data_IF_114185009729
#
_entry.id   IF_114185009729
#
_cell.length_a   1.000
_cell.length_b   1.000
_cell.length_c   1.000
_cell.angle_alpha   90.00
_cell.angle_beta   90.00
_cell.angle_gamma   90.00
#
_symmetry.space_group_name_H-M   'P 1'
#
loop_
_entity.id
_entity.type
_entity.pdbx_description
1 polymer ?
#
# COMPACT_ATOMS: atom_id res chain seq x y z
N UNK A 1 -13.91 2.72 -16.61
CA UNK A 1 -12.86 2.44 -15.48
C UNK A 1 -14.18 3.22 -14.86
N UNK A 2 -14.21 2.92 -13.27
CA UNK A 2 -15.11 3.78 -12.69
C UNK A 2 -14.41 5.33 -12.36
N UNK A 3 -15.23 6.24 -11.74
CA UNK A 3 -13.82 7.55 -11.42
C UNK A 3 -13.57 7.18 -9.62
N UNK A 4 -14.51 6.30 -9.36
CA UNK A 4 -14.00 5.43 -7.95
C UNK A 4 -12.57 4.58 -7.88
N UNK A 5 -12.04 4.30 -8.85
CA UNK A 5 -11.35 3.44 -9.62
C UNK A 5 -10.04 4.44 -9.94
N UNK A 6 -10.09 5.28 -10.51
CA UNK A 6 -9.10 6.82 -10.65
C UNK A 6 -8.87 7.18 -9.56
N UNK A 7 -9.65 7.48 -8.66
CA UNK A 7 -9.04 8.49 -7.24
C UNK A 7 -8.03 7.19 -6.14
N UNK A 8 -8.62 6.19 -6.32
CA UNK A 8 -7.94 5.37 -5.74
C UNK A 8 -6.92 4.48 -6.46
N UNK A 9 -6.59 4.10 -7.69
CA UNK A 9 -5.19 4.36 -8.13
C UNK A 9 -4.58 5.47 -8.15
N UNK A 10 -4.99 6.93 -8.19
CA UNK A 10 -4.01 8.07 -8.10
C UNK A 10 -3.31 8.64 -6.92
N UNK A 11 -4.13 7.76 -5.61
CA UNK A 11 -3.97 7.51 -4.61
C UNK A 11 -2.63 6.48 -3.54
N UNK A 12 -2.85 5.19 -4.67
CA UNK A 12 -2.26 4.48 -4.39
C UNK A 12 -0.82 4.40 -5.06
N UNK A 13 -0.86 5.41 -6.32
CA UNK A 13 0.45 5.40 -6.80
C UNK A 13 0.96 6.77 -6.09
N UNK A 14 0.71 7.68 -5.69
CA UNK A 14 1.27 8.59 -4.91
C UNK A 14 1.51 8.03 -3.36
N UNK A 15 1.33 6.83 -2.57
CA UNK A 15 1.48 6.27 -1.61
C UNK A 15 3.05 5.59 -2.22
N UNK A 16 2.55 4.58 -3.25
CA UNK A 16 4.09 3.91 -3.45
C UNK A 16 5.27 4.69 -3.56
N UNK A 17 4.77 5.73 -4.50
CA UNK A 17 5.91 6.72 -4.90
C UNK A 17 6.92 7.18 -3.49
N UNK A 18 5.50 7.69 -2.80
CA UNK A 18 6.55 8.42 -1.00
C UNK A 18 6.81 7.10 -0.39
N UNK A 19 6.73 6.08 -0.33
CA UNK A 19 7.22 4.70 0.26
C UNK A 19 8.29 5.07 -0.33
N UNK A 20 8.96 4.50 -1.68
CA UNK A 20 9.95 4.41 -2.54
C UNK A 20 10.92 5.57 -2.17
N UNK A 21 10.33 6.68 -2.30
CA UNK A 21 11.24 7.70 -1.63
C UNK A 21 11.81 8.06 -0.03
N UNK A 22 10.82 7.49 0.44
CA UNK A 22 11.09 6.62 2.46
C UNK A 22 12.27 5.61 2.17
N UNK A 23 12.26 4.25 1.76
CA UNK A 23 12.72 3.43 1.79
C UNK A 23 13.91 3.71 0.97
N UNK A 24 14.67 4.59 -0.18
CA UNK A 24 15.50 4.91 -0.87
C UNK A 24 16.38 5.59 -0.09
N UNK A 25 15.63 6.77 1.26
CA UNK A 25 16.40 7.33 2.28
C UNK A 25 16.91 6.86 3.30
N UNK A 26 16.14 5.62 3.72
CA UNK A 26 16.08 4.83 4.94
C UNK A 26 17.81 4.05 4.36
N UNK A 27 17.32 3.15 3.47
CA UNK A 27 18.79 2.09 2.70
C UNK A 27 19.89 2.61 2.54
N UNK A 28 20.13 3.84 1.91
CA UNK A 28 21.24 4.55 1.53
C UNK A 28 22.22 4.47 2.73
N UNK A 29 22.23 4.82 3.60
CA UNK A 29 23.47 4.53 4.43
C UNK A 29 23.93 3.06 4.81
N UNK A 30 22.57 2.16 4.64
CA UNK A 30 23.36 1.00 4.81
C UNK A 30 23.57 0.50 3.72
N UNK A 31 23.57 1.01 2.63
CA UNK A 31 24.53 0.57 1.53
C UNK A 31 25.66 1.27 1.21
N UNK A 32 26.12 2.17 1.77
CA UNK A 32 27.46 2.59 1.74
C UNK A 32 28.11 2.07 3.08
N UNK A 33 27.51 1.46 4.26
CA UNK A 33 28.12 0.17 4.94
C UNK A 33 28.24 -0.88 4.40
N UNK A 34 28.19 -1.54 3.02
CA UNK A 34 28.46 -2.26 2.42
C UNK A 34 27.20 -3.93 2.21
N UNK A 35 26.11 -3.16 2.96
CA UNK A 35 25.40 -3.80 2.94
C UNK A 35 24.30 -4.54 1.62
N UNK A 36 24.04 -5.18 0.90
CA UNK A 36 23.48 -5.46 0.02
C UNK A 36 22.05 -5.13 0.30
N UNK A 37 21.59 -4.05 -0.39
CA UNK A 37 20.38 -3.10 0.03
C UNK A 37 19.17 -4.00 -1.35
N UNK A 38 19.99 -4.12 -2.54
CA UNK A 38 19.22 -4.30 -3.67
C UNK A 38 18.16 -5.12 -3.43
N UNK A 39 18.48 -6.53 -3.23
CA UNK A 39 17.63 -7.93 -2.99
C UNK A 39 16.33 -7.14 -2.60
N UNK A 40 16.47 -6.46 -1.23
CA UNK A 40 15.19 -5.73 -0.76
C UNK A 40 14.36 -4.81 -1.61
N UNK A 41 14.53 -4.68 -2.60
CA UNK A 41 14.01 -3.42 -3.60
C UNK A 41 12.86 -4.65 -4.50
N UNK A 42 13.04 -6.26 -4.77
CA UNK A 42 12.30 -6.97 -5.25
C UNK A 42 10.88 -6.99 -4.51
N UNK A 43 10.66 -8.04 -3.33
CA UNK A 43 9.50 -7.38 -2.47
C UNK A 43 8.85 -5.87 -2.50
N UNK A 44 9.29 -4.92 -2.57
CA UNK A 44 9.17 -3.98 -2.58
C UNK A 44 8.37 -3.21 -3.66
N UNK A 45 8.60 -3.60 -4.77
CA UNK A 45 8.00 -3.76 -6.00
C UNK A 45 6.62 -4.83 -6.22
N UNK A 46 6.77 -6.10 -5.96
CA UNK A 46 6.51 -6.95 -5.99
C UNK A 46 4.45 -6.30 -5.15
N UNK A 47 4.80 -6.28 -4.01
CA UNK A 47 4.25 -5.35 -3.29
C UNK A 47 3.33 -3.91 -3.60
N UNK A 48 4.16 -3.35 -4.21
CA UNK A 48 3.99 -2.57 -5.06
C UNK A 48 2.56 -2.54 -6.44
N UNK A 49 3.19 -3.91 -7.34
CA UNK A 49 2.25 -4.18 -8.15
C UNK A 49 1.11 -5.04 -7.90
N UNK A 50 0.81 -5.67 -6.04
CA UNK A 50 -0.18 -6.14 -5.80
C UNK A 50 -1.29 -4.97 -5.53
N UNK A 51 -0.64 -3.74 -4.46
CA UNK A 51 -0.84 -3.10 -4.48
C UNK A 51 -2.27 -2.36 -5.29
N UNK A 52 -1.71 -2.30 -6.29
CA UNK A 52 -2.50 -1.34 -7.43
C UNK A 52 -3.22 -2.32 -8.14
N UNK A 53 -3.10 -3.70 -8.12
CA UNK A 53 -3.75 -4.54 -8.74
C UNK A 53 -5.23 -5.04 -7.17
N UNK A 54 -4.98 -4.67 -6.67
CA UNK A 54 -6.07 -5.07 -5.24
C UNK A 54 -7.03 -3.72 -5.51
N UNK A 55 -6.28 -2.14 -5.83
CA UNK A 55 -7.01 -0.91 -5.83
C UNK A 55 -7.84 -0.95 -6.81
N UNK A 56 -7.41 -1.36 -8.25
CA UNK A 56 -7.65 -1.51 -9.40
C UNK A 56 -9.31 -2.63 -9.11
N UNK A 57 -9.37 -3.84 -8.54
CA UNK A 57 -10.25 -4.71 -8.17
C UNK A 57 -11.40 -3.92 -7.32
N UNK A 58 -10.93 -3.25 -5.76
CA UNK A 58 -11.61 -2.65 -4.91
C UNK A 58 -12.26 -1.84 -5.85
N UNK A 59 -11.80 -0.87 -6.66
CA UNK A 59 -12.58 0.27 -7.12
C UNK A 59 -13.54 0.05 -8.39
N UNK A 60 -13.48 -1.44 -9.21
CA UNK A 60 -14.49 -1.60 -9.99
C UNK A 60 -15.54 -2.09 -9.65
N UNK A 61 -15.04 -3.21 -8.36
CA UNK A 61 -16.38 -4.49 -7.66
C UNK A 61 -16.76 -3.50 -6.22
N UNK A 62 -16.44 -2.77 -6.02
CA UNK A 62 -16.92 -2.19 -4.87
C UNK A 62 -18.21 -0.47 -5.20
N UNK A 63 -19.28 -1.31 -4.83
CA UNK A 63 -20.20 -0.12 -5.54
C UNK A 63 -20.39 0.82 -3.94
N UNK A 64 -19.45 1.98 -4.20
CA UNK A 64 -19.28 3.26 -3.07
C UNK A 64 -20.42 4.22 -2.99
N UNK A 65 -21.30 4.27 -4.23
CA UNK A 65 -22.26 5.02 -4.12
C UNK A 65 -23.49 4.23 -3.26
N UNK A 66 -23.45 3.01 -3.44
CA UNK A 66 -24.77 2.22 -2.63
C UNK A 66 -24.60 2.43 -0.97
N UNK A 67 -23.21 2.76 -0.58
CA UNK A 67 -23.13 2.86 0.91
C UNK A 67 -23.08 3.97 1.31
N UNK A 68 -23.70 4.31 2.70
CA UNK A 68 -24.22 5.34 3.70
C UNK A 68 -22.71 6.23 3.24
N UNK A 69 -23.23 7.87 3.35
CA UNK A 69 -21.94 8.39 3.20
C UNK A 69 -20.66 8.21 4.48
N UNK A 70 -21.79 8.39 5.46
CA UNK A 70 -20.96 8.10 7.00
C UNK A 70 -20.08 6.76 6.63
N UNK A 71 -20.36 5.76 6.58
CA UNK A 71 -20.05 4.40 6.33
C UNK A 71 -18.90 4.18 5.51
N UNK A 72 -19.28 4.88 4.47
CA UNK A 72 -18.35 4.78 3.53
C UNK A 72 -16.88 5.48 3.53
N UNK A 73 -16.79 6.21 4.49
CA UNK A 73 -15.30 7.31 4.74
C UNK A 73 -14.65 6.15 5.84
N UNK A 74 -15.57 5.15 6.38
CA UNK A 74 -14.57 4.00 7.51
C UNK A 74 -14.22 2.70 6.50
N UNK A 75 -15.01 2.47 5.76
CA UNK A 75 -15.30 1.47 4.81
C UNK A 75 -13.84 1.83 4.17
N UNK A 76 -13.80 2.85 3.40
CA UNK A 76 -12.16 3.39 2.43
C UNK A 76 -11.14 3.31 3.21
N UNK A 77 -11.05 3.89 4.48
CA UNK A 77 -10.31 4.20 5.59
C UNK A 77 -9.46 2.43 5.71
N UNK A 78 -10.47 1.70 6.05
CA UNK A 78 -10.00 0.11 6.46
C UNK A 78 -9.75 -0.27 5.24
N UNK A 79 -10.39 -0.55 4.28
CA UNK A 79 -9.98 -1.05 2.88
C UNK A 79 -8.95 -0.39 2.48
N UNK A 80 -8.44 0.81 2.66
CA UNK A 80 -6.97 1.34 1.90
C UNK A 80 -5.85 0.50 2.97
N UNK A 81 -6.10 0.44 4.30
CA UNK A 81 -4.88 0.33 5.14
C UNK A 81 -5.25 -1.43 4.68
N UNK A 82 -6.25 -2.23 4.74
CA UNK A 82 -6.38 -3.47 4.26
C UNK A 82 -4.95 -3.87 3.13
N UNK A 83 -5.46 -3.11 2.20
CA UNK A 83 -4.54 -3.21 0.79
C UNK A 83 -2.88 -3.11 1.28
N UNK A 84 -2.73 -2.22 1.45
CA UNK A 84 -1.33 -1.73 2.28
C UNK A 84 -1.09 -2.99 3.08
N UNK A 85 -1.08 -3.52 3.97
CA UNK A 85 -1.28 -4.56 5.10
C UNK A 85 -0.99 -6.06 4.13
N UNK A 86 -1.86 -6.67 2.95
CA UNK A 86 -2.05 -7.62 2.18
C UNK A 86 -0.87 -7.37 1.50
N UNK A 87 -0.85 -6.35 1.04
CA UNK A 87 0.32 -5.96 -0.30
C UNK A 87 2.00 -6.54 0.37
N UNK A 88 2.17 -6.10 1.29
CA UNK A 88 3.57 -5.78 2.16
C UNK A 88 3.35 -7.83 2.49
N UNK A 89 2.68 -7.66 3.15
CA UNK A 89 2.84 -9.47 3.55
C UNK A 89 2.64 -10.26 2.26
N UNK A 90 2.19 -10.62 1.21
CA UNK A 90 2.22 -10.99 -0.22
C UNK A 90 3.16 -10.74 -1.09
N UNK A 91 4.08 -9.62 -0.88
CA UNK A 91 5.52 -9.24 -1.71
C UNK A 91 6.54 -10.04 -0.20
N UNK A 92 6.11 -9.32 0.40
CA UNK A 92 7.32 -10.13 1.03
C UNK A 92 7.77 -11.80 1.57
N UNK A 93 6.14 -12.18 1.20
CA UNK A 93 6.00 -14.13 1.51
C UNK A 93 6.26 -14.07 0.43
N UNK A 94 6.16 -13.89 -0.72
CA UNK A 94 6.27 -14.23 -2.28
C UNK A 94 8.02 -14.43 -2.28
N UNK A 95 8.62 -13.26 -2.12
CA UNK A 95 9.90 -13.26 -1.86
C UNK A 95 10.91 -14.69 -0.94
N UNK A 96 10.28 -14.90 0.18
CA UNK A 96 10.31 -15.58 1.23
C UNK A 96 10.55 -17.03 0.22
N UNK A 97 9.37 -17.43 -0.35
CA UNK A 97 9.21 -18.73 -1.03
C UNK A 97 10.19 -18.73 -2.32
N UNK A 98 10.82 -17.36 -2.98
CA UNK A 98 11.77 -17.38 -4.00
C UNK A 98 13.39 -18.08 -3.50
N UNK A 99 13.29 -17.28 -2.21
CA UNK A 99 14.80 -17.19 -1.91
C UNK A 99 14.83 -17.75 -0.04
N UNK A 100 13.94 -19.11 -0.15
CA UNK A 100 13.98 -19.78 1.12
C UNK A 100 15.39 -19.81 1.73
N UNK A 101 16.83 -19.51 1.31
CA UNK A 101 17.84 -19.64 1.65
C UNK A 101 18.17 -18.70 2.92
N UNK A 102 17.13 -17.40 2.73
CA UNK A 102 17.51 -15.92 3.91
C UNK A 102 16.70 -16.37 4.94
N UNK A 103 17.89 -15.97 6.41
CA UNK A 103 16.97 -15.94 7.35
C UNK A 103 15.42 -15.63 7.33
N UNK A 104 15.23 -16.27 8.50
CA UNK A 104 13.76 -15.86 9.21
C UNK A 104 13.77 -14.48 9.77
N UNK A 105 14.95 -13.56 10.10
CA UNK A 105 14.98 -12.56 10.30
C UNK A 105 14.62 -11.38 9.20
N UNK A 106 14.49 -11.89 8.32
CA UNK A 106 13.94 -10.78 7.06
C UNK A 106 12.62 -9.96 7.38
N UNK A 107 11.78 -10.90 7.99
CA UNK A 107 10.56 -10.05 8.86
C UNK A 107 10.20 -9.33 9.66
N UNK A 108 11.69 -8.72 10.38
CA UNK A 108 11.43 -8.11 10.96
C UNK A 108 11.67 -6.36 10.35
N UNK A 109 12.16 -6.31 8.83
CA UNK A 109 11.90 -4.87 8.42
C UNK A 109 10.95 -4.80 7.85
N UNK A 110 10.07 -5.96 7.14
CA UNK A 110 8.75 -5.27 7.01
C UNK A 110 7.25 -5.17 8.50
N UNK A 111 7.31 -5.85 9.25
CA UNK A 111 7.10 -5.67 10.29
C UNK A 111 7.51 -3.98 10.88
N UNK A 112 8.68 -3.78 11.04
CA UNK A 112 9.15 -2.18 11.33
C UNK A 112 8.37 -1.63 10.96
N UNK A 113 8.50 -1.87 9.41
CA UNK A 113 8.02 -0.75 8.53
C UNK A 113 7.13 -0.60 8.33
N UNK A 114 6.07 -1.52 8.58
CA UNK A 114 4.39 -1.24 9.17
C UNK A 114 4.27 -0.42 9.76
N UNK A 115 4.53 -0.81 11.01
CA UNK A 115 4.73 -0.06 12.27
C UNK A 115 4.58 1.41 12.45
N UNK A 116 5.79 1.33 11.62
CA UNK A 116 6.14 3.10 11.57
C UNK A 116 5.52 4.04 10.27
N UNK A 117 4.85 3.26 9.24
CA UNK A 117 4.14 3.68 8.37
C UNK A 117 2.90 3.97 8.25
N UNK A 118 2.12 3.20 9.46
CA UNK A 118 1.04 2.78 9.52
C UNK A 118 0.25 3.98 9.51
N UNK A 119 0.65 5.34 10.33
CA UNK A 119 0.09 6.49 10.77
C UNK A 119 -0.31 6.94 9.41
N UNK A 120 0.84 7.53 8.73
CA UNK A 120 0.62 7.84 7.50
C UNK A 120 0.02 7.27 6.35
N UNK A 121 -0.06 6.30 6.53
CA UNK A 121 -1.01 5.38 5.63
C UNK A 121 -2.57 5.60 5.82
N UNK A 122 -3.05 5.62 7.43
CA UNK A 122 -4.46 5.41 8.13
C UNK A 122 -4.58 7.18 7.31
N UNK A 123 -3.89 8.21 7.39
CA UNK A 123 -4.08 9.40 6.89
C UNK A 123 -4.70 9.87 5.33
N UNK A 124 -3.55 9.06 4.80
CA UNK A 124 -3.76 9.09 3.15
C UNK A 124 -4.80 8.36 2.57
N UNK A 125 -5.80 7.05 3.92
CA UNK A 125 -7.02 6.63 3.55
C UNK A 125 -7.86 7.63 3.95
N UNK A 126 -7.68 8.37 5.24
CA UNK A 126 -8.84 9.36 5.21
C UNK A 126 -8.75 10.50 4.22
N UNK A 127 -7.89 10.59 3.47
CA UNK A 127 -8.03 11.85 2.68
C UNK A 127 -8.55 11.41 1.24
N UNK A 128 -8.29 10.11 0.83
CA UNK A 128 -9.35 9.13 -0.60
C UNK A 128 -10.60 8.91 0.53
N UNK A 129 -10.86 8.70 1.90
CA UNK A 129 -12.00 8.86 2.20
C UNK A 129 -13.14 9.75 2.32
N UNK A 130 -12.64 10.82 2.39
CA UNK A 130 -13.11 12.09 1.76
C UNK A 130 -13.34 12.55 0.75
N UNK A 131 -12.52 12.29 -0.10
CA UNK A 131 -12.47 12.24 -1.40
C UNK A 131 -14.07 11.71 -2.36
N UNK A 132 -14.03 10.21 -1.58
CA UNK A 132 -14.68 9.08 -2.43
C UNK A 132 -16.14 9.41 -2.07
N UNK A 133 -16.02 9.80 -0.28
CA UNK A 133 -17.44 10.49 0.21
C UNK A 133 -18.12 11.99 -0.73
N UNK A 134 -17.36 12.81 -1.43
CA UNK A 134 -17.47 13.79 -2.18
C UNK A 134 -18.26 13.31 -3.50
N UNK A 135 -17.70 12.31 -3.94
CA UNK A 135 -18.44 11.59 -4.88
C UNK A 135 -19.69 11.06 -5.31
N UNK A 136 -20.42 11.23 -4.33
CA UNK A 136 -22.00 10.77 -4.44
C UNK A 136 -22.72 11.45 -5.16
N UNK A 137 -22.33 12.74 -5.11
CA UNK A 137 -23.52 13.59 -6.05
C UNK A 137 -22.57 14.21 -7.43
N UNK A 138 -21.81 13.45 -8.11
CA UNK A 138 -21.52 13.34 -9.63
C UNK A 138 -22.00 12.30 -9.79
N UNK A 139 -22.30 11.36 -9.39
CA UNK A 139 -22.67 9.74 -10.04
C UNK A 139 -24.41 9.84 -9.64
#
# INVERSE_FOLDING_TARGET
MKRSTIYILTIITIEILLIFILIYWILSPLAKDGGNTKILWIPIFTAAIISLALGYLAGEYILFEKIVRFLRFFIVVILFYAIFIISVILGFGFFHLLYWEIPSGIWVFPSMFVFLVSPYIILIGCILGLILCSLKEDL
#
